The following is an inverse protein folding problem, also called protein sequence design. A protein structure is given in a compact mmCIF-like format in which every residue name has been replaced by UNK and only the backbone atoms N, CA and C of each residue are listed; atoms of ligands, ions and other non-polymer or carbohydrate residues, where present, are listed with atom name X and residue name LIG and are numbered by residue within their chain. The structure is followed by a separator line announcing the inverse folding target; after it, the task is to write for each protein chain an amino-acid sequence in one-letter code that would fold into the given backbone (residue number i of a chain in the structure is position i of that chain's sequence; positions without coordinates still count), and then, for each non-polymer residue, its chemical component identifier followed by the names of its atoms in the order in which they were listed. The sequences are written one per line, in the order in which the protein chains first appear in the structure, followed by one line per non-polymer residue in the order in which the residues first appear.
data_IF_259112950893
#
_entry.id   IF_259112950893
#
_cell.length_a   1.000
_cell.length_b   1.000
_cell.length_c   1.000
_cell.angle_alpha   90.00
_cell.angle_beta   90.00
_cell.angle_gamma   90.00
#
_symmetry.space_group_name_H-M   'P 1'
#
loop_
_entity.id
_entity.type
_entity.pdbx_description
1 polymer ?
#
# COMPACT_ATOMS: atom_id res chain seq x y z
N UNK A 1 -22.96 -5.64 -12.88
CA UNK A 1 -22.65 -5.45 -11.46
C UNK A 1 -23.91 -5.21 -10.15
N UNK A 2 -23.96 -5.53 -9.18
CA UNK A 2 -25.18 -4.97 -8.33
C UNK A 2 -24.15 -4.36 -7.50
N UNK A 3 -25.43 -3.09 -7.72
CA UNK A 3 -24.69 -2.12 -6.49
C UNK A 3 -25.38 -2.03 -5.63
N UNK A 4 -25.07 -1.57 -4.50
CA UNK A 4 -25.90 -1.44 -2.69
C UNK A 4 -25.60 -0.36 -2.57
N UNK A 5 -26.68 0.47 -1.50
CA UNK A 5 -26.70 2.16 -1.31
C UNK A 5 -25.79 1.91 0.18
N UNK A 6 -24.86 2.39 0.56
CA UNK A 6 -23.91 3.26 1.78
C UNK A 6 -24.54 4.76 2.26
N UNK A 7 -24.96 4.90 3.81
CA UNK A 7 -25.98 5.88 3.91
C UNK A 7 -24.43 6.82 5.18
N UNK A 8 -23.06 7.04 4.80
CA UNK A 8 -22.46 7.75 5.48
C UNK A 8 -22.32 9.06 6.58
N UNK A 9 -22.40 9.67 6.94
CA UNK A 9 -22.47 10.85 8.17
C UNK A 9 -21.09 11.24 7.66
N UNK A 10 -21.37 12.51 7.65
CA UNK A 10 -19.69 13.57 7.14
C UNK A 10 -20.10 15.00 7.51
N UNK A 11 -19.21 15.56 8.47
CA UNK A 11 -19.16 16.73 8.88
C UNK A 11 -19.44 17.82 7.54
N UNK A 12 -19.91 18.95 7.87
CA UNK A 12 -20.00 19.96 6.97
C UNK A 12 -19.08 20.11 6.51
N UNK A 13 -17.59 20.54 6.58
CA UNK A 13 -16.87 20.64 5.87
C UNK A 13 -16.38 19.68 4.73
N UNK A 14 -16.03 18.53 5.27
CA UNK A 14 -15.92 17.07 4.15
C UNK A 14 -16.96 17.49 3.39
N UNK A 15 -18.65 17.75 3.18
CA UNK A 15 -19.41 17.72 2.54
C UNK A 15 -19.10 19.12 1.46
N UNK A 16 -18.94 19.77 2.28
CA UNK A 16 -18.42 21.30 1.02
C UNK A 16 -17.91 21.13 0.13
N UNK A 17 -16.37 20.14 0.73
CA UNK A 17 -15.20 19.91 -0.14
C UNK A 17 -15.48 19.20 -1.33
N UNK A 18 -16.40 17.89 -0.95
CA UNK A 18 -16.74 16.76 -2.10
C UNK A 18 -17.81 17.76 -2.62
N UNK A 19 -18.58 18.66 -2.43
CA UNK A 19 -19.61 19.49 -3.53
C UNK A 19 -18.60 20.40 -4.35
N UNK A 20 -17.69 20.91 -3.94
CA UNK A 20 -16.42 21.74 -4.34
C UNK A 20 -16.03 20.61 -5.87
N UNK A 21 -15.45 20.04 -5.40
CA UNK A 21 -14.02 18.84 -6.06
C UNK A 21 -15.19 18.12 -7.43
N UNK A 22 -17.00 17.81 -6.93
CA UNK A 22 -18.12 16.97 -7.95
C UNK A 22 -17.79 18.59 -9.30
N UNK A 23 -18.04 20.04 -8.85
CA UNK A 23 -18.25 20.57 -9.86
C UNK A 23 -16.74 21.42 -10.16
N UNK A 24 -16.34 21.31 -10.25
CA UNK A 24 -14.48 21.00 -10.29
C UNK A 24 -14.13 19.94 -11.99
N UNK A 25 -14.66 18.82 -11.44
CA UNK A 25 -14.12 17.29 -12.15
C UNK A 25 -15.63 17.26 -13.32
N UNK A 26 -16.43 17.79 -12.86
CA UNK A 26 -17.93 17.24 -13.97
C UNK A 26 -18.18 15.96 -13.31
N UNK A 27 -17.81 15.35 -12.14
CA UNK A 27 -17.90 13.84 -11.50
C UNK A 27 -19.11 14.33 -10.33
N UNK A 28 -19.97 13.38 -10.20
CA UNK A 28 -21.35 12.70 -9.20
C UNK A 28 -20.21 12.68 -8.10
N UNK A 29 -21.04 13.08 -6.86
CA UNK A 29 -20.28 13.02 -5.36
C UNK A 29 -20.33 11.68 -5.17
N UNK A 30 -21.46 10.96 -5.29
CA UNK A 30 -21.18 9.18 -4.99
C UNK A 30 -19.80 8.65 -6.19
N UNK A 31 -20.20 9.24 -7.30
CA UNK A 31 -19.10 8.98 -8.31
C UNK A 31 -17.31 9.22 -7.22
N UNK A 32 -17.30 10.04 -7.08
CA UNK A 32 -15.78 10.88 -5.91
C UNK A 32 -16.05 9.93 -4.86
N UNK A 33 -16.71 9.63 -3.56
CA UNK A 33 -16.91 8.54 -2.98
C UNK A 33 -16.39 7.48 -2.98
N UNK A 34 -17.47 6.82 -4.30
CA UNK A 34 -16.56 5.44 -4.48
C UNK A 34 -15.19 5.15 -4.82
N UNK A 35 -14.84 5.86 -5.79
CA UNK A 35 -13.43 5.82 -6.58
C UNK A 35 -12.61 6.13 -4.80
N UNK A 36 -12.95 6.92 -3.77
CA UNK A 36 -12.56 7.13 -2.27
C UNK A 36 -12.54 6.02 -1.88
N UNK A 37 -13.06 5.25 -1.69
CA UNK A 37 -13.55 4.06 -0.84
C UNK A 37 -12.46 2.70 -1.86
N UNK A 38 -12.81 2.64 -2.83
CA UNK A 38 -11.88 1.48 -3.92
C UNK A 38 -10.39 1.84 -3.40
N UNK A 39 -9.79 3.38 -3.65
CA UNK A 39 -8.35 3.66 -3.63
C UNK A 39 -8.43 3.31 -2.08
N UNK A 40 -8.56 3.68 -1.09
CA UNK A 40 -9.12 3.13 0.42
C UNK A 40 -8.80 1.48 0.86
N UNK A 41 -10.22 0.96 -0.08
CA UNK A 41 -9.81 -0.67 -0.04
C UNK A 41 -8.41 -1.37 -0.29
N UNK A 42 -8.14 -0.75 -1.95
CA UNK A 42 -6.97 -1.30 -2.59
C UNK A 42 -6.03 -1.22 -2.14
N UNK A 43 -5.60 -0.17 -1.16
CA UNK A 43 -4.57 -0.05 -0.40
C UNK A 43 -4.43 -0.77 1.22
N UNK A 44 -5.69 -0.71 1.77
CA UNK A 44 -5.72 -1.42 3.01
C UNK A 44 -5.02 -2.80 3.14
N UNK A 45 -6.31 -3.18 2.08
CA UNK A 45 -6.34 -5.00 1.70
C UNK A 45 -4.94 -5.31 1.11
N UNK A 46 -4.65 -4.91 0.67
CA UNK A 46 -3.15 -4.94 -0.15
C UNK A 46 -2.06 -5.37 0.98
N UNK A 47 -2.10 -3.91 1.79
CA UNK A 47 -0.99 -3.84 3.38
C UNK A 47 -1.39 -5.36 4.06
N UNK A 48 -2.44 -5.55 4.70
CA UNK A 48 -3.38 -6.22 5.23
C UNK A 48 -2.66 -7.70 5.10
N UNK A 49 -2.93 -7.84 3.87
CA UNK A 49 -2.85 -9.27 2.89
C UNK A 49 -1.07 -9.70 3.24
N UNK A 50 -0.41 -8.60 2.68
CA UNK A 50 1.22 -8.80 2.65
C UNK A 50 1.93 -9.17 4.08
N UNK A 51 1.05 -7.90 4.89
CA UNK A 51 1.55 -8.44 6.43
C UNK A 51 1.24 -9.72 6.68
N UNK A 52 0.05 -10.21 6.67
CA UNK A 52 -0.41 -11.83 7.44
C UNK A 52 0.43 -12.48 6.39
N UNK A 53 1.11 -12.73 5.24
CA UNK A 53 1.45 -13.48 4.53
C UNK A 53 2.92 -13.14 5.14
N UNK A 54 3.21 -12.51 4.97
CA UNK A 54 5.10 -11.99 5.59
C UNK A 54 5.10 -12.62 7.30
N UNK A 55 4.36 -12.36 8.14
CA UNK A 55 3.82 -13.07 8.94
C UNK A 55 4.16 -14.30 9.07
N UNK A 56 3.12 -15.05 8.59
CA UNK A 56 2.91 -16.77 8.43
C UNK A 56 4.25 -17.17 8.04
N UNK A 57 5.37 -16.72 7.17
CA UNK A 57 5.97 -17.02 6.38
C UNK A 57 7.34 -16.99 7.84
N UNK A 58 7.18 -15.99 8.05
CA UNK A 58 8.45 -15.74 9.41
C UNK A 58 8.04 -16.45 10.22
N UNK A 59 7.23 -17.03 10.87
CA UNK A 59 6.88 -18.18 11.86
C UNK A 59 6.81 -19.19 11.36
N UNK A 60 7.23 -19.44 9.89
CA UNK A 60 7.45 -21.17 9.93
C UNK A 60 8.88 -21.54 10.26
N UNK A 61 8.62 -22.81 10.77
CA UNK A 61 10.26 -23.72 11.35
C UNK A 61 11.11 -23.39 9.62
N UNK A 62 12.32 -23.17 10.07
CA UNK A 62 13.15 -22.71 9.01
C UNK A 62 12.61 -21.63 7.99
N UNK A 63 12.19 -20.42 8.71
CA UNK A 63 12.26 -19.36 8.25
C UNK A 63 13.74 -18.86 7.96
N UNK A 64 14.12 -18.05 6.75
CA UNK A 64 15.12 -17.70 6.34
C UNK A 64 14.81 -16.03 6.95
N UNK A 65 16.24 -15.51 7.19
CA UNK A 65 16.23 -14.61 7.46
C UNK A 65 17.29 -13.74 6.72
N UNK A 66 17.44 -12.49 6.40
CA UNK A 66 18.62 -12.16 6.28
C UNK A 66 19.66 -11.16 7.69
N UNK A 67 20.96 -11.82 7.75
CA UNK A 67 21.75 -10.94 8.48
C UNK A 67 21.70 -9.47 8.48
N UNK A 68 21.60 -8.48 9.36
CA UNK A 68 21.57 -7.04 10.02
C UNK A 68 22.26 -6.85 8.95
N UNK A 69 24.05 -7.02 9.37
CA UNK A 69 25.27 -6.56 8.95
C UNK A 69 24.94 -7.20 7.54
N UNK A 70 24.56 -7.61 6.75
CA UNK A 70 25.11 -7.99 5.72
C UNK A 70 23.54 -6.66 4.97
N UNK A 71 22.75 -6.33 5.45
CA UNK A 71 21.77 -5.51 4.81
C UNK A 71 22.47 -3.93 4.81
N UNK A 72 22.91 -3.63 6.33
CA UNK A 72 24.12 -2.31 6.24
C UNK A 72 24.64 -2.53 4.93
N UNK A 73 25.95 -3.32 5.47
CA UNK A 73 26.93 -2.93 4.28
C UNK A 73 26.50 -2.76 2.81
N UNK A 74 25.74 -3.17 2.35
CA UNK A 74 24.95 -3.61 0.95
C UNK A 74 24.09 -1.67 1.22
N UNK A 75 23.20 -1.08 2.35
CA UNK A 75 23.51 -0.33 2.38
C UNK A 75 23.97 1.02 2.03
N UNK A 76 25.24 0.69 2.55
CA UNK A 76 26.53 2.08 3.35
C UNK A 76 26.87 1.59 1.44
N UNK A 77 27.00 0.83 0.93
CA UNK A 77 27.68 0.78 -0.23
C UNK A 77 27.08 1.48 -1.46
N UNK A 78 25.17 2.22 -0.98
CA UNK A 78 24.49 2.44 -2.19
C UNK A 78 25.41 3.88 -2.72
N UNK A 79 25.01 4.01 -4.36
CA UNK A 79 25.93 5.61 -4.55
C UNK A 79 27.07 5.70 -4.30
N UNK A 80 28.09 4.61 -4.28
CA UNK A 80 29.73 4.56 -4.24
C UNK A 80 29.91 3.88 -5.58
N UNK A 81 31.58 4.22 -5.62
CA UNK A 81 31.74 3.37 -6.71
C UNK A 81 31.57 1.88 -6.52
N UNK A 82 31.42 0.72 -5.48
CA UNK A 82 31.88 -0.08 -5.40
C UNK A 82 30.56 -0.45 -4.87
N UNK A 83 29.43 -0.20 -5.08
CA UNK A 83 28.28 -0.41 -4.98
C UNK A 83 27.34 -2.64 -4.79
N UNK A 84 27.46 -2.75 -3.47
CA UNK A 84 27.89 -4.14 -3.34
C UNK A 84 26.18 -4.58 -4.22
N UNK A 85 25.78 -6.24 -4.56
CA UNK A 85 24.63 -7.15 -4.91
C UNK A 85 23.80 -6.67 -3.59
N UNK A 86 22.39 -6.69 -3.89
CA UNK A 86 21.47 -7.03 -2.77
C UNK A 86 21.39 -8.44 -1.93
N UNK A 87 22.13 -8.21 -0.69
CA UNK A 87 21.66 -9.52 0.21
C UNK A 87 20.86 -10.91 -0.06
N UNK A 88 19.16 -10.60 -0.92
CA UNK A 88 18.40 -10.76 -1.14
C UNK A 88 18.38 -11.92 -2.86
N UNK A 89 17.82 -13.09 -2.72
CA UNK A 89 17.45 -13.52 -4.27
C UNK A 89 16.50 -12.69 -4.68
N UNK A 90 16.40 -12.41 -5.96
CA UNK A 90 15.29 -12.03 -6.62
C UNK A 90 13.78 -12.88 -6.94
N UNK A 91 13.40 -13.87 -5.84
CA UNK A 91 12.26 -14.65 -5.80
C UNK A 91 11.41 -14.11 -4.57
N UNK A 92 12.10 -12.89 -3.70
CA UNK A 92 11.59 -12.01 -2.74
C UNK A 92 10.94 -11.25 -4.02
N UNK A 93 9.58 -11.11 -4.64
CA UNK A 93 9.62 -10.67 -5.01
C UNK A 93 9.29 -8.77 -4.18
N UNK A 94 10.07 -7.56 -5.09
CA UNK A 94 9.71 -6.36 -4.69
C UNK A 94 8.51 -6.04 -4.40
N UNK A 95 7.46 -5.74 -2.94
CA UNK A 95 6.73 -5.15 -3.10
C UNK A 95 6.67 -4.01 -4.05
N UNK A 96 6.17 -4.00 -4.76
CA UNK A 96 5.74 -3.51 -5.93
C UNK A 96 4.59 -2.24 -5.11
N UNK A 97 5.33 -1.01 -4.24
CA UNK A 97 5.15 0.07 -4.01
C UNK A 97 5.09 0.75 -5.09
#
# INVERSE_FOLDING_TARGET
MSTTTLTIRVDERIKQKLDKLAKSTARSKSYLVTNAIEDFLSVNEWQIRETRKTLQKANQPGAQFIDHKKVTSWLDSWGSKNEQEPPYNLSFQACHI
#
